data_IF_642071478367
#
_entry.id   IF_642071478367
#
_cell.length_a   1.000
_cell.length_b   1.000
_cell.length_c   1.000
_cell.angle_alpha   90.00
_cell.angle_beta   90.00
_cell.angle_gamma   90.00
#
_symmetry.space_group_name_H-M   'P 1'
#
loop_
_entity.id
_entity.type
_entity.pdbx_description
1 polymer ?
#
# COMPACT_ATOMS: atom_id res chain seq x y z
N UNK A 1 28.55 -26.75 -19.28
CA UNK A 1 28.75 -25.20 -18.76
C UNK A 1 27.41 -24.46 -18.73
N UNK A 2 26.60 -24.46 -17.43
CA UNK A 2 25.30 -23.72 -17.09
C UNK A 2 25.74 -22.03 -17.49
N UNK A 3 25.01 -21.30 -18.01
CA UNK A 3 25.01 -20.18 -18.38
C UNK A 3 24.03 -19.91 -17.17
N UNK A 4 24.20 -19.15 -15.85
CA UNK A 4 23.99 -18.46 -15.56
C UNK A 4 23.27 -17.48 -15.80
N UNK A 5 22.35 -17.38 -16.67
CA UNK A 5 21.20 -16.07 -16.46
C UNK A 5 21.37 -15.01 -15.61
N UNK A 6 22.01 -13.95 -15.92
CA UNK A 6 22.29 -12.70 -14.92
C UNK A 6 20.86 -12.00 -14.81
N UNK A 7 20.41 -11.87 -13.54
CA UNK A 7 19.43 -11.47 -13.39
C UNK A 7 18.56 -10.12 -14.04
N UNK A 8 17.93 -11.14 -14.94
CA UNK A 8 16.96 -9.29 -15.34
C UNK A 8 16.80 -8.28 -14.63
N UNK A 9 17.43 -7.39 -14.90
CA UNK A 9 17.43 -5.98 -14.36
C UNK A 9 15.73 -5.58 -14.05
N UNK A 10 15.00 -5.15 -12.86
CA UNK A 10 13.71 -5.01 -13.01
C UNK A 10 13.18 -3.95 -13.42
N UNK A 11 12.37 -4.24 -13.87
CA UNK A 11 11.70 -3.06 -14.82
C UNK A 11 10.58 -2.51 -13.69
N UNK A 12 10.84 -0.80 -13.50
CA UNK A 12 10.18 -0.10 -12.51
C UNK A 12 9.02 -0.02 -13.19
N UNK A 13 7.45 -0.04 -12.77
CA UNK A 13 6.37 0.00 -13.08
C UNK A 13 5.41 1.37 -13.09
N UNK A 14 5.99 1.78 -12.46
CA UNK A 14 5.21 3.57 -12.34
C UNK A 14 6.43 4.60 -12.79
N UNK A 15 6.54 6.24 -12.74
CA UNK A 15 6.70 7.27 -12.69
C UNK A 15 7.95 7.02 -11.45
N UNK A 16 8.67 8.41 -12.05
CA UNK A 16 9.84 8.67 -10.23
C UNK A 16 8.95 9.12 -9.48
N UNK A 17 9.10 8.74 -8.15
CA UNK A 17 8.61 9.42 -7.05
C UNK A 17 8.33 10.58 -7.11
N UNK A 18 9.06 11.67 -7.41
CA UNK A 18 8.57 13.04 -7.23
C UNK A 18 7.83 13.60 -8.83
N UNK A 19 7.20 12.18 -10.10
CA UNK A 19 6.43 12.34 -10.95
C UNK A 19 5.20 11.83 -10.77
N UNK A 20 5.00 11.04 -9.06
CA UNK A 20 4.13 10.52 -9.11
C UNK A 20 2.70 11.57 -8.60
N UNK A 21 1.28 11.09 -8.94
CA UNK A 21 0.20 11.88 -7.98
C UNK A 21 0.16 11.49 -6.74
N UNK A 22 0.44 12.58 -6.17
CA UNK A 22 0.57 12.05 -4.75
C UNK A 22 -0.12 13.21 -3.72
N UNK A 23 -0.81 13.02 -2.41
CA UNK A 23 -1.25 13.91 -2.06
C UNK A 23 -0.75 13.12 -0.36
N UNK A 24 -0.45 13.68 1.02
CA UNK A 24 -0.10 13.52 2.18
C UNK A 24 -1.41 13.49 3.07
N UNK A 25 -1.02 11.85 3.29
CA UNK A 25 -2.91 11.80 4.16
C UNK A 25 -3.80 11.21 3.48
N UNK A 26 -3.55 10.91 1.93
CA UNK A 26 -4.42 10.44 1.43
C UNK A 26 -3.81 8.94 0.03
N UNK A 27 -3.41 8.07 1.30
CA UNK A 27 -2.24 7.15 0.83
C UNK A 27 -3.19 6.07 -0.19
N UNK A 28 -4.54 5.82 0.42
CA UNK A 28 -5.59 5.04 -0.74
C UNK A 28 -5.71 5.72 -2.23
N UNK A 29 -6.15 6.71 -1.99
CA UNK A 29 -5.78 7.80 -3.54
C UNK A 29 -4.97 7.49 -4.63
N UNK A 30 -3.34 7.56 -3.68
CA UNK A 30 -2.22 7.64 -4.32
C UNK A 30 -1.72 6.34 -4.51
N UNK A 31 -2.19 5.52 -4.38
CA UNK A 31 -1.47 4.08 -4.59
C UNK A 31 -2.97 3.84 -5.72
N UNK A 32 -3.81 4.22 -5.59
CA UNK A 32 -4.94 4.08 -6.44
C UNK A 32 -4.36 4.54 -7.82
N UNK A 33 -4.12 5.90 -7.79
CA UNK A 33 -3.31 6.63 -8.67
C UNK A 33 -1.91 5.54 -9.63
N UNK A 34 -1.31 5.14 -8.75
CA UNK A 34 -0.21 3.80 -9.11
C UNK A 34 -0.99 2.48 -10.03
N UNK A 35 -1.94 2.62 -9.58
CA UNK A 35 -2.84 1.42 -10.52
C UNK A 35 -3.26 1.72 -11.77
N UNK A 36 -3.98 2.98 -11.98
CA UNK A 36 -4.41 4.04 -12.99
C UNK A 36 -3.29 3.73 -14.18
N UNK A 37 -1.89 4.31 -13.04
CA UNK A 37 -0.75 4.49 -14.11
C UNK A 37 -0.46 3.25 -15.10
N UNK A 38 -0.30 1.98 -14.23
CA UNK A 38 0.12 0.69 -14.24
C UNK A 38 -0.97 0.31 -15.58
N UNK A 39 -2.20 0.48 -15.44
CA UNK A 39 -3.49 0.09 -16.47
C UNK A 39 -3.43 0.66 -17.62
N UNK A 40 -2.97 2.01 -17.53
CA UNK A 40 -3.09 2.69 -19.00
C UNK A 40 -2.01 2.98 -20.02
N UNK A 41 -0.46 2.60 -19.10
CA UNK A 41 0.66 2.27 -19.81
C UNK A 41 0.80 1.26 -20.18
N UNK A 42 0.32 0.45 -19.30
CA UNK A 42 0.36 -1.18 -20.02
C UNK A 42 1.80 -1.50 -19.24
N UNK A 43 2.43 -0.84 -18.42
CA UNK A 43 3.82 -1.62 -18.21
C UNK A 43 4.19 -3.34 -17.50
N UNK A 44 2.86 -3.55 -16.59
CA UNK A 44 2.55 -5.00 -16.59
C UNK A 44 1.73 -5.21 -16.52
N UNK A 45 0.61 -6.31 -16.12
CA UNK A 45 -0.53 -7.33 -15.86
C UNK A 45 -1.00 -6.89 -14.18
N UNK A 46 -2.41 -6.30 -14.63
CA UNK A 46 -2.86 -5.80 -12.58
C UNK A 46 -2.67 -6.82 -11.89
N UNK A 47 -3.07 -7.78 -12.82
CA UNK A 47 -2.92 -9.31 -11.91
C UNK A 47 -1.38 -9.85 -11.41
N UNK A 48 -0.16 -9.04 -11.55
CA UNK A 48 0.85 -8.72 -10.63
C UNK A 48 1.09 -7.33 -9.93
N UNK A 49 0.13 -6.46 -9.94
CA UNK A 49 0.01 -5.64 -8.89
C UNK A 49 -1.45 -5.64 -8.10
N UNK A 50 -0.94 -5.36 -6.81
CA UNK A 50 -1.64 -5.21 -5.72
C UNK A 50 -1.58 -4.26 -4.80
N UNK A 51 -2.84 -3.77 -4.56
CA UNK A 51 -3.12 -2.60 -3.32
C UNK A 51 -3.14 -3.52 -1.53
N UNK A 52 -2.10 -2.88 -0.65
CA UNK A 52 -1.92 -3.26 0.31
C UNK A 52 -2.57 -2.46 1.24
N UNK A 53 -3.68 -2.96 2.06
CA UNK A 53 -3.96 -1.69 3.23
C UNK A 53 -3.76 -2.44 4.53
N UNK A 54 -2.71 -1.62 5.51
CA UNK A 54 -2.09 -1.93 6.63
C UNK A 54 -3.04 -1.14 7.64
N UNK A 55 -3.77 -2.25 8.60
CA UNK A 55 -4.14 -1.52 9.81
C UNK A 55 -4.09 -2.78 10.76
N UNK A 56 -5.05 -2.65 12.26
CA UNK A 56 -5.56 -3.53 13.12
C UNK A 56 -6.75 -3.07 13.43
N UNK A 57 -7.45 -3.83 14.26
CA UNK A 57 -8.75 -3.19 15.39
C UNK A 57 -8.82 -2.37 15.68
N UNK A 58 -7.10 -1.95 15.95
CA UNK A 58 -7.33 -0.42 17.16
C UNK A 58 -6.96 0.41 16.19
N UNK A 59 -6.94 0.47 14.58
CA UNK A 59 -6.36 1.55 13.92
C UNK A 59 -4.72 2.28 14.39
N UNK A 60 -3.95 1.64 15.16
CA UNK A 60 -2.86 2.10 15.61
C UNK A 60 -1.82 0.81 15.35
N UNK A 61 -0.78 1.07 14.20
CA UNK A 61 -0.07 0.44 13.30
C UNK A 61 1.25 1.21 13.12
N UNK A 62 2.67 0.90 13.95
CA UNK A 62 3.70 1.22 13.31
C UNK A 62 4.43 0.72 12.54
N UNK A 63 5.03 1.90 11.58
CA UNK A 63 5.70 1.67 10.68
C UNK A 63 6.98 3.05 10.31
N UNK A 64 8.44 2.16 10.35
CA UNK A 64 9.44 2.61 10.49
C UNK A 64 9.62 3.06 8.77
N UNK A 65 10.60 4.23 8.60
CA UNK A 65 11.30 4.76 7.40
C UNK A 65 10.26 5.67 6.91
N UNK A 66 9.62 6.47 7.38
CA UNK A 66 8.08 6.78 7.04
C UNK A 66 8.90 8.67 6.97
N UNK A 67 8.46 9.29 6.27
CA UNK A 67 8.83 10.84 5.46
C UNK A 67 8.44 11.57 6.66
N UNK A 68 7.36 11.52 7.93
CA UNK A 68 7.13 11.95 8.52
C UNK A 68 7.85 11.47 10.39
N UNK A 69 8.59 10.41 10.20
CA UNK A 69 9.29 9.70 11.72
C UNK A 69 10.06 11.12 11.93
N UNK A 70 10.03 11.08 13.58
CA UNK A 70 10.71 11.66 14.06
C UNK A 70 12.23 11.00 14.26
N UNK A 71 13.18 11.03 13.79
CA UNK A 71 14.83 10.18 13.75
C UNK A 71 14.09 8.49 13.23
N UNK A 72 14.40 7.61 14.28
CA UNK A 72 14.17 6.22 14.30
C UNK A 72 13.02 5.95 14.88
N UNK A 73 11.97 6.66 15.03
CA UNK A 73 10.97 6.50 15.69
C UNK A 73 9.63 5.73 14.49
N UNK A 74 8.62 4.75 14.88
CA UNK A 74 7.87 4.60 13.54
C UNK A 74 6.83 5.92 13.72
N UNK A 75 6.06 5.58 12.27
CA UNK A 75 4.94 6.54 12.45
C UNK A 75 4.06 6.01 13.17
N UNK A 76 2.89 6.25 13.83
CA UNK A 76 1.70 5.85 13.99
C UNK A 76 0.61 5.94 13.25
N UNK A 77 0.10 4.52 12.29
CA UNK A 77 -0.59 5.63 11.30
C UNK A 77 -2.05 4.34 11.86
N UNK A 78 -3.44 5.10 11.36
CA UNK A 78 -4.67 4.54 11.62
C UNK A 78 -4.50 3.80 10.59
N UNK A 79 -4.50 4.27 9.36
CA UNK A 79 -4.26 3.10 8.34
C UNK A 79 -2.77 3.49 7.56
N UNK A 80 -2.18 2.58 6.71
CA UNK A 80 -1.56 3.20 5.36
C UNK A 80 -1.71 2.16 4.47
N UNK A 81 -1.79 2.77 2.98
CA UNK A 81 -1.73 2.34 1.60
C UNK A 81 -0.32 1.76 1.01
N UNK A 82 -0.10 0.65 0.47
CA UNK A 82 1.18 0.76 0.05
C UNK A 82 0.97 -0.53 -1.67
N UNK A 83 1.19 -0.21 -2.97
CA UNK A 83 1.19 -1.21 -3.58
C UNK A 83 2.55 -2.06 -4.07
N UNK A 84 1.61 -3.26 -4.37
CA UNK A 84 2.94 -4.48 -3.99
C UNK A 84 2.96 -5.09 -5.96
N UNK A 85 4.11 -5.27 -5.83
CA UNK A 85 4.36 -5.67 -7.50
C UNK A 85 4.83 -7.08 -7.04
N UNK A 86 4.37 -8.29 -7.64
CA UNK A 86 4.85 -9.52 -7.68
C UNK A 86 5.31 -10.03 -9.23
N UNK A 87 6.71 -9.15 -9.33
CA UNK A 87 6.86 -9.83 -10.23
C UNK A 87 7.01 -11.24 -10.89
N UNK A 88 6.76 -11.58 -11.67
CA UNK A 88 6.86 -12.98 -12.06
C UNK A 88 8.19 -13.51 -12.23
N UNK A 89 9.35 -12.94 -12.96
CA UNK A 89 10.35 -12.83 -12.97
C UNK A 89 11.56 -13.31 -11.94
N UNK A 90 10.80 -13.07 -10.80
CA UNK A 90 11.85 -12.79 -10.00
C UNK A 90 11.14 -12.24 -8.22
N UNK A 91 11.77 -11.36 -7.82
CA UNK A 91 11.57 -10.48 -6.34
C UNK A 91 10.37 -9.65 -6.67
N UNK A 92 9.69 -9.56 -5.42
CA UNK A 92 8.39 -8.72 -5.39
C UNK A 92 9.14 -7.27 -4.33
N UNK A 93 8.19 -6.48 -5.09
CA UNK A 93 8.82 -4.66 -5.04
C UNK A 93 7.60 -4.45 -4.29
N UNK A 94 7.73 -3.01 -3.08
CA UNK A 94 7.07 -2.37 -2.74
C UNK A 94 7.39 -0.97 -3.30
N UNK A 95 6.22 0.07 -3.36
CA UNK A 95 5.86 0.90 -3.70
C UNK A 95 5.56 1.81 -3.04
N UNK A 96 5.91 2.75 -2.01
CA UNK A 96 5.57 3.27 -0.75
C UNK A 96 5.48 4.73 -0.91
N UNK A 97 5.07 6.02 -1.41
CA UNK A 97 4.90 7.16 -1.84
C UNK A 97 5.55 7.71 -0.41
N UNK A 98 5.40 7.31 0.94
CA UNK A 98 5.73 7.85 2.18
C UNK A 98 6.97 7.27 2.91
N UNK A 99 7.27 6.17 1.93
CA UNK A 99 8.70 5.48 2.79
C UNK A 99 10.04 6.38 2.06
N UNK A 100 11.19 6.74 3.59
CA UNK A 100 11.99 7.04 2.73
C UNK A 100 12.90 6.00 2.46
N UNK A 101 12.93 4.96 2.23
CA UNK A 101 13.27 3.73 1.71
C UNK A 101 13.24 3.79 -0.04
N UNK A 102 14.28 3.34 -0.78
CA UNK A 102 14.03 3.22 -1.70
C UNK A 102 12.90 3.26 -2.88
N UNK A 103 12.54 3.88 -4.09
CA UNK A 103 11.02 3.52 -4.88
C UNK A 103 11.36 3.44 -6.02
N UNK A 104 11.31 1.58 -6.76
CA UNK A 104 10.47 1.04 -5.56
C UNK A 104 11.57 0.32 -4.78
N UNK A 105 11.20 -0.20 -3.60
CA UNK A 105 11.89 -0.58 -2.68
C UNK A 105 11.61 -2.44 -2.73
N UNK A 106 12.84 -3.00 -2.68
CA UNK A 106 12.52 -4.61 -2.51
C UNK A 106 11.67 -5.04 -1.45
N UNK A 107 11.17 -5.75 -1.45
CA UNK A 107 10.39 -6.56 -0.30
C UNK A 107 11.03 -7.07 1.09
N UNK A 108 12.00 -7.47 0.28
CA UNK A 108 12.43 -7.95 1.68
C UNK A 108 13.32 -7.04 2.77
N UNK A 109 13.79 -5.75 1.91
CA UNK A 109 14.58 -4.72 2.75
C UNK A 109 13.39 -3.47 3.20
N UNK A 110 12.07 -3.89 2.52
CA UNK A 110 11.02 -2.78 3.09
C UNK A 110 10.88 -4.17 4.71
N UNK A 111 10.32 -4.99 4.53
CA UNK A 111 10.15 -5.91 5.78
C UNK A 111 10.89 -5.86 6.60
N UNK A 112 12.27 -5.94 6.27
CA UNK A 112 13.03 -5.52 7.92
C UNK A 112 13.47 -4.27 7.91
N UNK A 113 13.03 -3.41 7.27
CA UNK A 113 13.73 -2.11 7.57
C UNK A 113 12.34 -1.17 7.95
N UNK A 114 11.10 -0.84 7.27
CA UNK A 114 10.19 -0.18 7.57
C UNK A 114 8.58 -0.95 8.22
N UNK A 115 8.82 -2.37 7.82
CA UNK A 115 7.81 -3.25 8.65
C UNK A 115 8.76 -3.84 10.14
N UNK A 116 9.98 -4.43 10.24
CA UNK A 116 10.06 -5.00 11.24
C UNK A 116 9.17 -6.21 12.05
N UNK A 117 9.47 -6.66 12.82
CA UNK A 117 8.97 -8.57 13.42
C UNK A 117 8.13 -7.91 14.47
N UNK A 118 6.56 -8.16 14.37
CA UNK A 118 5.28 -7.99 15.09
C UNK A 118 5.83 -8.39 16.60
N UNK A 119 6.92 -9.54 16.81
CA UNK A 119 7.01 -10.48 17.56
C UNK A 119 7.83 -9.14 19.08
N UNK A 120 8.45 -8.31 18.82
CA UNK A 120 9.12 -7.34 19.98
C UNK A 120 7.88 -6.15 20.12
N UNK A 121 6.37 -6.19 19.53
CA UNK A 121 5.57 -5.04 19.33
C UNK A 121 4.73 -5.34 20.65
N UNK A 122 3.85 -4.97 21.39
CA UNK A 122 2.80 -5.63 22.11
C UNK A 122 1.90 -5.82 20.98
N UNK A 123 0.90 -6.76 20.99
CA UNK A 123 0.07 -7.31 20.54
C UNK A 123 -1.12 -6.32 19.51
N UNK A 124 -1.56 -5.24 20.60
CA UNK A 124 -2.06 -4.11 20.28
C UNK A 124 -1.81 -3.34 18.97
N UNK A 125 -0.36 -3.67 18.56
CA UNK A 125 -0.09 -2.48 18.02
C UNK A 125 0.71 -3.81 16.71
N UNK A 126 0.21 -5.05 16.31
CA UNK A 126 0.80 -6.07 15.31
C UNK A 126 -0.64 -5.71 14.19
N UNK A 127 0.08 -5.72 13.43
CA UNK A 127 0.16 -5.12 11.54
C UNK A 127 -0.75 -6.22 10.92
N UNK A 128 -1.62 -6.09 10.23
CA UNK A 128 -2.41 -7.00 9.42
C UNK A 128 -2.40 -6.25 8.37
N UNK A 129 -2.51 -7.05 7.09
CA UNK A 129 -2.34 -6.50 5.81
C UNK A 129 -3.23 -7.38 4.81
N UNK A 130 -4.03 -6.15 4.31
CA UNK A 130 -5.55 -6.77 3.27
C UNK A 130 -4.46 -6.44 1.97
N UNK A 131 -4.59 -7.61 1.29
CA UNK A 131 -4.26 -7.36 -0.12
C UNK A 131 -5.31 -7.61 -1.25
N UNK A 132 -5.55 -6.36 -2.06
CA UNK A 132 -6.31 -6.41 -2.99
C UNK A 132 -5.63 -6.22 -4.37
N UNK A 133 -6.20 -7.25 -5.11
CA UNK A 133 -5.95 -7.26 -6.87
C UNK A 133 -6.00 -5.86 -7.21
N UNK A 134 -5.11 -5.50 -8.24
CA UNK A 134 -5.26 -4.26 -8.56
C UNK A 134 -6.82 -3.77 -9.64
N UNK A 135 -6.85 -4.60 -10.33
CA UNK A 135 -7.97 -4.80 -10.77
C UNK A 135 -9.36 -4.78 -10.16
N UNK A 136 -9.24 -5.33 -9.55
CA UNK A 136 -10.64 -5.08 -8.09
C UNK A 136 -10.56 -3.34 -7.15
N UNK A 137 -9.19 -3.51 -7.00
CA UNK A 137 -8.82 -2.42 -6.37
C UNK A 137 -9.46 -0.98 -7.02
N UNK A 138 -9.05 -0.96 -8.27
CA UNK A 138 -9.53 0.41 -9.82
C UNK A 138 -11.10 -0.17 -9.86
N UNK A 139 -11.48 -1.32 -9.95
CA UNK A 139 -13.34 -1.38 -9.91
C UNK A 139 -13.97 -1.30 -8.74
N UNK A 140 -13.56 -1.30 -7.84
CA UNK A 140 -14.74 -1.40 -6.00
C UNK A 140 -14.39 -0.15 -5.29
N UNK A 141 -13.11 0.01 -5.52
CA UNK A 141 -12.57 1.35 -4.19
C UNK A 141 -13.41 2.62 -4.86
N UNK A 142 -14.11 3.24 -3.66
CA UNK A 142 -14.51 4.81 -3.83
C UNK A 142 -14.10 5.13 -2.05
N UNK A 143 -14.07 6.61 -2.57
CA UNK A 143 -13.65 7.68 -1.40
C UNK A 143 -14.60 9.36 -1.41
N UNK A 144 -15.20 9.20 -0.77
CA UNK A 144 -16.13 11.08 -0.87
C UNK A 144 -14.87 11.51 -0.23
N UNK A 145 -14.14 11.19 0.71
CA UNK A 145 -12.80 12.33 1.11
C UNK A 145 -13.61 12.63 2.52
N UNK A 146 -14.83 11.69 2.98
CA UNK A 146 -15.30 12.60 4.33
C UNK A 146 -14.97 12.17 5.25
N UNK A 147 -14.05 11.35 5.67
CA UNK A 147 -13.28 10.84 6.86
C UNK A 147 -12.22 11.71 6.73
N UNK A 148 -11.80 12.83 6.14
CA UNK A 148 -10.49 13.89 5.91
C UNK A 148 -11.43 14.92 7.02
N UNK A 149 -12.47 15.43 7.11
CA UNK A 149 -13.44 16.00 7.24
C UNK A 149 -13.07 16.18 9.04
N UNK A 150 -13.23 17.71 9.88
CA UNK A 150 -13.50 17.31 11.25
C UNK A 150 -14.55 17.70 11.37
N UNK A 151 -15.41 17.61 12.55
CA UNK A 151 -16.59 18.17 13.05
C UNK A 151 -17.65 19.44 12.38
N UNK A 152 -16.44 20.48 12.21
CA UNK A 152 -16.59 21.61 11.74
C UNK A 152 -17.10 21.24 10.26
N UNK A 153 -16.51 20.48 9.35
CA UNK A 153 -16.35 20.37 8.08
C UNK A 153 -15.51 20.60 7.32
N UNK A 154 -14.24 21.12 7.87
CA UNK A 154 -13.05 21.49 7.52
C UNK A 154 -12.11 20.05 7.50
N UNK A 155 -11.46 20.12 6.51
CA UNK A 155 -10.00 19.33 5.93
C UNK A 155 -9.27 19.30 6.38
N UNK A 156 -8.66 18.26 7.29
CA UNK A 156 -7.87 17.79 8.23
C UNK A 156 -6.38 18.11 7.59
N UNK A 157 -6.69 17.65 6.01
CA UNK A 157 -5.29 17.76 5.16
C UNK A 157 -6.03 17.84 4.07
N UNK A 158 -5.41 19.22 3.14
CA UNK A 158 -5.92 19.19 2.12
C UNK A 158 -6.15 18.31 0.88
N UNK A 159 -7.10 18.21 0.29
CA UNK A 159 -7.79 17.17 -0.26
C UNK A 159 -6.98 16.63 -2.05
N UNK A 160 -6.43 15.89 -2.69
CA UNK A 160 -6.40 15.90 -3.68
C UNK A 160 -7.31 17.05 -4.75
N UNK A 161 -6.44 17.62 -5.69
CA UNK A 161 -7.01 18.33 -6.43
C UNK A 161 -8.46 17.98 -7.33
N UNK A 162 -8.24 16.54 -8.09
CA UNK A 162 -8.81 15.99 -8.71
C UNK A 162 -10.36 15.09 -8.19
N UNK A 163 -11.58 14.99 -8.92
CA UNK A 163 -12.79 14.49 -8.51
C UNK A 163 -12.28 13.56 -7.54
N UNK A 164 -13.52 13.58 -6.50
CA UNK A 164 -13.50 12.04 -5.08
C UNK A 164 -13.74 10.58 -6.28
N UNK A 165 -12.62 9.42 -5.90
CA UNK A 165 -13.23 8.16 -6.86
C UNK A 165 -14.23 7.82 -6.32
N UNK A 166 -15.26 7.15 -7.37
CA UNK A 166 -16.88 7.06 -6.99
C UNK A 166 -16.69 5.89 -8.30
N UNK A 167 -17.19 4.96 -7.51
CA UNK A 167 -18.14 3.88 -8.44
C UNK A 167 -19.86 3.94 -8.89
N UNK A 168 -20.13 3.10 -9.75
CA UNK A 168 -21.66 2.88 -9.54
C UNK A 168 -22.34 2.41 -8.91
N UNK A 169 -21.74 1.66 -8.04
CA UNK A 169 -22.24 1.31 -6.57
C UNK A 169 -22.00 1.83 -5.34
N UNK A 170 -20.65 2.94 -5.51
CA UNK A 170 -20.33 3.06 -4.14
C UNK A 170 -20.17 4.43 -4.22
N UNK A 171 -19.93 5.49 -3.12
CA UNK A 171 -19.32 6.82 -3.43
C UNK A 171 -18.51 6.63 -2.35
N UNK A 172 -18.44 5.83 -1.51
CA UNK A 172 -17.83 5.64 0.64
C UNK A 172 -17.58 4.44 0.56
N UNK A 173 -16.44 3.81 0.41
CA UNK A 173 -16.30 2.09 1.45
C UNK A 173 -15.12 2.08 1.86
N UNK A 174 -14.35 2.72 1.99
CA UNK A 174 -12.96 3.29 2.78
C UNK A 174 -12.88 1.95 3.70
N UNK A 175 -13.88 2.62 5.03
CA UNK A 175 -14.01 1.22 5.77
C UNK A 175 -13.69 -0.12 5.45
N UNK A 176 -14.37 -0.28 4.20
CA UNK A 176 -14.43 -2.30 4.25
C UNK A 176 -12.76 -2.26 3.46
N UNK A 177 -11.94 -1.18 3.84
CA UNK A 177 -10.63 -1.69 2.97
C UNK A 177 -10.18 -1.48 3.78
N UNK A 178 -10.04 -0.63 5.31
CA UNK A 178 -9.30 -0.61 6.12
C UNK A 178 -9.41 -1.88 7.22
N UNK A 179 -10.75 -2.83 6.94
CA UNK A 179 -11.34 -3.44 8.45
C UNK A 179 -10.17 -4.84 7.51
N UNK A 180 -9.95 -5.56 9.03
CA UNK A 180 -9.00 -6.49 8.48
C UNK A 180 -9.93 -7.70 9.22
N UNK A 181 -11.20 -7.82 9.17
CA UNK A 181 -11.95 -9.13 9.13
C UNK A 181 -11.92 -9.87 8.06
N UNK A 182 -11.57 -10.91 7.63
CA UNK A 182 -11.90 -11.50 6.31
C UNK A 182 -12.69 -11.81 5.94
N UNK A 183 -13.96 -11.68 6.29
CA UNK A 183 -15.39 -11.71 6.00
C UNK A 183 -15.94 -10.66 5.64
N UNK A 184 -14.58 -9.26 5.63
CA UNK A 184 -15.81 -7.96 4.72
C UNK A 184 -14.76 -7.65 3.81
N UNK A 185 -15.46 -6.97 2.91
CA UNK A 185 -14.52 -6.14 1.76
C UNK A 185 -13.89 -6.75 0.97
N UNK A 186 -12.62 -6.84 0.16
CA UNK A 186 -11.95 -7.37 -1.32
C UNK A 186 -10.83 -8.04 -0.80
N UNK A 187 -10.33 -8.97 -1.46
CA UNK A 187 -8.49 -9.82 -1.39
C UNK A 187 -8.66 -10.25 -0.11
N UNK A 188 -7.74 -10.74 0.23
CA UNK A 188 -7.57 -11.22 1.57
C UNK A 188 -6.65 -10.77 2.18
N UNK A 189 -6.93 -11.42 3.62
CA UNK A 189 -6.11 -10.62 5.29
C UNK A 189 -5.20 -11.32 5.78
N UNK A 190 -3.88 -11.01 5.84
CA UNK A 190 -2.84 -12.07 6.49
C UNK A 190 -2.17 -11.42 7.64
N UNK A 191 -1.61 -11.97 8.60
CA UNK A 191 -0.69 -11.40 9.70
C UNK A 191 0.64 -10.52 8.97
N UNK A 192 1.42 -10.40 9.74
CA UNK A 192 2.71 -9.66 8.73
C UNK A 192 3.60 -11.05 8.31
N UNK A 193 3.96 -11.67 9.27
CA UNK A 193 4.74 -13.17 8.99
C UNK A 193 4.20 -13.82 7.84
N UNK A 194 2.81 -13.98 7.85
CA UNK A 194 1.88 -14.67 6.54
C UNK A 194 2.31 -13.87 5.47
N UNK A 195 2.00 -12.52 5.23
CA UNK A 195 2.10 -12.00 4.09
C UNK A 195 3.96 -12.01 3.41
N UNK A 196 4.52 -11.55 4.05
CA UNK A 196 5.91 -12.02 3.90
C UNK A 196 6.34 -13.01 3.47
N UNK A 197 5.94 -14.68 4.51
CA UNK A 197 6.36 -15.44 3.23
C UNK A 197 5.58 -16.04 2.05
N UNK A 198 4.49 -15.45 1.51
CA UNK A 198 3.45 -15.57 0.65
C UNK A 198 4.64 -15.09 -0.42
N UNK A 199 4.61 -13.85 -0.76
CA UNK A 199 5.19 -12.48 -1.12
C UNK A 199 6.41 -12.32 -1.45
N UNK A 200 7.57 -12.57 -0.53
CA UNK A 200 8.82 -12.87 -0.44
C UNK A 200 9.23 -13.56 -1.22
N UNK A 201 11.13 -13.78 -1.33
CA UNK A 201 11.52 -14.55 -2.33
C UNK A 201 11.88 -15.63 -1.45
N UNK A 202 11.41 -17.23 -1.52
CA UNK A 202 11.97 -18.34 -1.24
C UNK A 202 13.47 -18.41 -1.37
#
# INVERSE_FOLDING_TARGET
MNAESAPSEYTIITPSRNQCVYTSCYCEENVWKLCEYVNDQGTCSLDEVYAVFISNERKMIPIWKQKSSRGDQPVIWDYHVILLHVNKQGQSYIYDLDTILPFPCLLDVYSKEAFRSDEHLKPAFWRKLRVIPGDIYMKKFASDRSHMKDSDGNWRMPPPPYPCLETSESKMNLDHFICMDARVGYGEVYNLSDFVQHFGVK
#
